data_IF_381514552548
#
_entry.id   IF_381514552548
#
_cell.length_a   1.000
_cell.length_b   1.000
_cell.length_c   1.000
_cell.angle_alpha   90.00
_cell.angle_beta   90.00
_cell.angle_gamma   90.00
#
_symmetry.space_group_name_H-M   'P 1'
#
loop_
_entity.id
_entity.type
_entity.pdbx_description
1 polymer ?
#
# COMPACT_ATOMS: atom_id res chain seq x y z
N UNK A 1 -3.77 24.25 -10.74
CA UNK A 1 -3.42 22.97 -11.14
C UNK A 1 -3.75 22.21 -10.04
N UNK A 2 -4.78 21.55 -10.27
CA UNK A 2 -5.53 20.62 -8.93
C UNK A 2 -3.93 19.46 -8.35
N UNK A 3 -3.44 19.43 -7.69
CA UNK A 3 -2.58 18.03 -7.18
C UNK A 3 -3.72 16.64 -7.07
N UNK A 4 -3.80 16.30 -7.98
CA UNK A 4 -4.15 14.79 -8.27
C UNK A 4 -3.98 13.85 -6.79
N UNK A 5 -4.99 13.72 -6.18
CA UNK A 5 -5.14 12.55 -5.13
C UNK A 5 -5.23 11.09 -5.44
N UNK A 6 -4.63 9.93 -5.62
CA UNK A 6 -5.74 8.97 -5.16
C UNK A 6 -6.78 8.69 -4.74
N UNK A 7 -7.86 8.64 -5.18
CA UNK A 7 -8.99 8.20 -4.35
C UNK A 7 -8.86 7.19 -3.65
N UNK A 8 -9.40 7.21 -2.17
CA UNK A 8 -8.89 6.57 -1.31
C UNK A 8 -10.64 5.86 -0.37
N UNK A 9 -10.21 4.24 -1.07
CA UNK A 9 -11.75 3.81 -0.51
C UNK A 9 -11.73 2.39 0.29
N UNK A 10 -12.79 2.52 1.13
CA UNK A 10 -12.75 1.22 2.35
C UNK A 10 -12.68 -0.31 0.93
N UNK A 11 -12.53 -1.30 1.31
CA UNK A 11 -12.50 -2.45 0.64
C UNK A 11 -12.66 -3.30 1.36
N UNK A 12 -13.41 -4.63 0.93
CA UNK A 12 -13.72 -5.86 1.50
C UNK A 12 -12.88 -6.82 1.18
N UNK A 13 -12.98 -8.03 1.71
CA UNK A 13 -12.33 -9.85 1.16
C UNK A 13 -12.35 -10.10 0.00
N UNK A 14 -13.72 -9.89 -0.53
CA UNK A 14 -14.17 -9.84 -1.74
C UNK A 14 -13.31 -9.07 -2.83
N UNK A 15 -12.95 -8.20 -2.33
CA UNK A 15 -12.42 -7.36 -3.34
C UNK A 15 -11.08 -7.91 -3.45
N UNK A 16 -10.30 -8.49 -2.62
CA UNK A 16 -9.28 -9.32 -3.02
C UNK A 16 -9.13 -10.37 -3.73
N UNK A 17 -10.22 -11.05 -4.52
CA UNK A 17 -10.11 -11.96 -5.70
C UNK A 17 -10.10 -10.99 -6.68
N UNK A 18 -9.88 -12.35 -8.10
CA UNK A 18 -9.91 -11.71 -9.26
C UNK A 18 -11.17 -11.56 -10.02
N UNK A 19 -12.31 -11.81 -9.25
CA UNK A 19 -13.37 -11.44 -9.70
C UNK A 19 -13.66 -9.83 -9.04
N UNK A 20 -12.99 -9.42 -7.83
CA UNK A 20 -13.19 -7.75 -7.97
C UNK A 20 -12.05 -6.74 -9.06
N UNK A 21 -13.06 -6.18 -10.03
CA UNK A 21 -12.68 -5.49 -11.02
C UNK A 21 -12.29 -4.30 -11.00
N UNK A 22 -12.57 -4.16 -9.06
CA UNK A 22 -11.97 -2.82 -8.89
C UNK A 22 -10.65 -2.58 -9.07
N UNK A 23 -9.41 -3.57 -8.54
CA UNK A 23 -8.26 -3.07 -8.28
C UNK A 23 -7.58 -4.03 -9.39
N UNK A 24 -6.30 -4.12 -9.49
CA UNK A 24 -5.21 -4.03 -10.45
C UNK A 24 -4.07 -5.10 -9.65
N UNK A 25 -3.86 -4.76 -8.56
CA UNK A 25 -2.62 -5.34 -7.61
C UNK A 25 -3.17 -5.56 -6.56
N UNK A 26 -2.67 -6.62 -5.38
CA UNK A 26 -2.85 -6.85 -4.12
C UNK A 26 -1.64 -6.57 -3.44
N UNK A 27 -1.57 -5.70 -2.24
CA UNK A 27 -0.21 -5.45 -1.61
C UNK A 27 -0.91 -5.98 -0.13
N UNK A 28 0.20 -6.91 0.00
CA UNK A 28 -0.57 -7.61 1.73
C UNK A 28 0.75 -7.09 2.65
N UNK A 29 0.55 -6.25 3.65
CA UNK A 29 1.41 -5.66 4.58
C UNK A 29 0.75 -6.58 6.14
N UNK A 30 2.60 -7.07 6.13
CA UNK A 30 2.41 -8.08 7.51
C UNK A 30 3.79 -8.13 8.15
N UNK A 31 3.82 -8.24 9.63
CA UNK A 31 5.25 -8.19 10.38
C UNK A 31 5.54 -9.69 9.91
N UNK A 32 4.84 -11.02 9.73
CA UNK A 32 5.45 -12.26 9.76
C UNK A 32 4.34 -12.96 9.17
N UNK A 33 4.94 -13.80 8.64
CA UNK A 33 3.62 -14.86 7.88
C UNK A 33 3.34 -16.04 8.77
N UNK A 34 1.76 -15.29 8.52
CA UNK A 34 0.89 -15.93 9.53
C UNK A 34 0.07 -16.95 8.99
N UNK A 35 -1.06 -17.94 9.67
CA UNK A 35 -1.74 -18.69 8.91
C UNK A 35 -2.89 -17.81 8.69
N UNK A 36 -3.32 -16.51 9.09
CA UNK A 36 -4.10 -16.05 8.33
C UNK A 36 -3.71 -15.30 6.69
N UNK A 37 -2.85 -14.91 6.74
CA UNK A 37 -2.02 -14.73 5.24
C UNK A 37 -2.37 -15.40 4.19
N UNK A 38 -1.64 -17.26 5.16
CA UNK A 38 -1.49 -18.38 4.19
C UNK A 38 -3.08 -18.28 3.67
N UNK A 39 -3.88 -18.54 4.47
CA UNK A 39 -5.09 -18.74 4.35
C UNK A 39 -6.10 -17.71 3.54
N UNK A 40 -5.61 -16.30 3.55
CA UNK A 40 -5.94 -15.40 2.34
C UNK A 40 -5.19 -15.36 0.58
N UNK A 41 -4.25 -15.86 1.12
CA UNK A 41 -3.36 -16.14 0.05
C UNK A 41 -3.11 -17.55 -0.39
N UNK A 42 -3.96 -18.42 -0.86
CA UNK A 42 -3.55 -20.15 -1.12
C UNK A 42 -2.05 -19.92 -1.80
N UNK A 43 -1.87 -19.22 -2.82
CA UNK A 43 -0.72 -19.72 -3.91
C UNK A 43 0.73 -19.36 -2.58
N UNK A 44 0.85 -19.02 -1.53
CA UNK A 44 1.80 -18.80 -0.49
C UNK A 44 2.11 -20.24 -0.16
N UNK A 45 1.17 -20.79 0.13
CA UNK A 45 1.64 -22.12 0.44
C UNK A 45 2.73 -23.30 0.26
N UNK A 46 3.20 -23.18 -1.24
CA UNK A 46 4.26 -23.71 -1.58
C UNK A 46 5.25 -22.99 -1.40
N UNK A 47 5.64 -21.51 -1.02
CA UNK A 47 6.72 -20.86 -0.96
C UNK A 47 7.46 -21.00 -0.12
N UNK A 48 6.49 -20.86 1.24
CA UNK A 48 7.42 -21.44 2.46
C UNK A 48 7.81 -22.76 2.80
N UNK A 49 7.99 -24.21 1.92
CA UNK A 49 8.79 -24.95 2.08
C UNK A 49 9.60 -25.19 0.96
N UNK A 50 9.95 -23.66 -0.03
CA UNK A 50 11.12 -23.46 -0.82
C UNK A 50 12.19 -22.28 -0.58
N UNK A 51 11.68 -21.42 0.12
CA UNK A 51 12.56 -20.69 0.49
C UNK A 51 12.52 -20.27 2.32
N UNK A 52 13.62 -20.13 2.83
CA UNK A 52 13.77 -20.36 3.93
C UNK A 52 14.11 -18.88 4.54
N UNK A 53 13.64 -17.66 3.54
CA UNK A 53 13.90 -16.59 3.24
C UNK A 53 12.69 -15.94 3.37
N UNK A 54 11.67 -16.72 2.48
CA UNK A 54 10.72 -16.55 2.23
C UNK A 54 9.75 -15.39 3.08
N UNK A 55 9.08 -14.30 2.37
CA UNK A 55 8.63 -13.10 3.81
C UNK A 55 9.48 -12.55 4.51
N UNK A 56 10.51 -12.85 4.39
CA UNK A 56 11.55 -11.13 5.08
C UNK A 56 11.27 -9.82 3.99
N UNK A 57 11.38 -9.92 3.10
CA UNK A 57 11.92 -9.33 1.45
C UNK A 57 10.65 -8.89 0.69
N UNK A 58 10.72 -7.57 0.30
CA UNK A 58 9.40 -7.25 -0.33
C UNK A 58 9.75 -8.04 -1.88
N UNK A 59 8.69 -8.71 -2.46
CA UNK A 59 8.51 -9.87 -3.24
C UNK A 59 7.15 -9.22 -3.99
N UNK A 60 7.04 -9.92 -5.32
CA UNK A 60 5.94 -9.91 -6.17
C UNK A 60 5.97 -10.93 -6.51
N UNK A 61 4.73 -11.49 -6.70
CA UNK A 61 4.24 -12.96 -6.84
C UNK A 61 2.93 -12.88 -7.88
N UNK A 62 3.13 -13.52 -8.84
CA UNK A 62 2.02 -13.44 -9.73
C UNK A 62 0.98 -14.34 -9.36
N UNK A 63 -0.46 -14.31 -9.16
CA UNK A 63 -1.60 -14.97 -8.60
C UNK A 63 -2.41 -14.97 -9.25
N UNK A 64 -3.50 -15.23 -10.49
CA UNK A 64 -4.24 -15.72 -10.75
C UNK A 64 -5.52 -15.28 -10.16
N UNK A 65 -5.62 -15.60 -8.55
CA UNK A 65 -6.97 -15.77 -7.55
C UNK A 65 -7.10 -14.68 -7.16
N UNK A 66 -6.11 -13.35 -7.45
CA UNK A 66 -6.10 -12.24 -6.80
C UNK A 66 -6.45 -10.90 -7.68
N UNK A 67 -6.70 -9.73 -7.29
CA UNK A 67 -6.89 -8.43 -8.35
C UNK A 67 -6.24 -8.42 -8.77
N UNK A 68 -6.35 -8.52 -10.68
CA UNK A 68 -5.52 -7.79 -10.97
C UNK A 68 -4.27 -8.82 -11.56
N UNK A 69 -3.81 -10.01 -10.85
CA UNK A 69 -3.27 -11.25 -10.70
C UNK A 69 -2.00 -11.14 -10.37
N UNK A 70 -1.78 -9.98 -9.68
CA UNK A 70 -0.36 -9.11 -8.70
C UNK A 70 -0.36 -9.47 -7.55
N UNK A 71 0.47 -10.35 -6.64
CA UNK A 71 0.08 -9.89 -5.19
C UNK A 71 1.87 -9.72 -4.84
N UNK A 72 1.66 -8.38 -3.99
CA UNK A 72 3.06 -8.04 -3.56
C UNK A 72 2.62 -8.17 -1.89
N UNK A 73 3.85 -9.17 -1.64
CA UNK A 73 4.12 -9.55 -0.12
C UNK A 73 5.17 -8.39 0.23
N UNK A 74 4.45 -7.40 1.35
CA UNK A 74 5.07 -6.22 2.18
C UNK A 74 5.32 -6.73 3.41
N UNK A 75 6.76 -7.15 3.83
CA UNK A 75 6.86 -7.71 5.84
C UNK A 75 7.36 -6.33 5.86
N UNK A 76 6.92 -6.34 7.11
CA UNK A 76 7.35 -5.04 8.09
C UNK A 76 8.28 -5.43 8.81
N UNK A 77 8.51 -7.39 9.10
CA UNK A 77 9.54 -7.78 10.10
C UNK A 77 9.15 -7.50 11.46
N UNK A 78 10.22 -7.85 12.47
CA UNK A 78 9.44 -7.42 13.83
C UNK A 78 9.12 -6.63 13.95
N UNK A 79 8.30 -6.13 15.55
CA UNK A 79 7.53 -5.00 15.86
C UNK A 79 8.30 -4.95 17.21
N UNK A 80 9.50 -5.95 17.73
CA UNK A 80 9.66 -5.97 18.91
C UNK A 80 11.08 -5.47 19.13
N UNK A 81 11.73 -4.83 18.24
CA UNK A 81 12.94 -4.21 18.68
C UNK A 81 12.75 -2.99 19.58
N UNK A 82 14.07 -2.65 19.57
CA UNK A 82 13.98 -1.44 20.66
C UNK A 82 13.48 0.04 19.93
N UNK A 83 13.93 -0.32 18.94
CA UNK A 83 13.95 0.71 18.18
C UNK A 83 12.58 1.02 17.07
N UNK A 84 11.80 0.24 17.31
CA UNK A 84 10.71 -0.38 16.63
C UNK A 84 9.45 0.08 16.72
N UNK A 85 9.15 1.35 15.52
CA UNK A 85 7.99 2.18 16.05
C UNK A 85 7.00 2.27 14.55
N UNK A 86 5.83 2.68 14.52
CA UNK A 86 4.71 2.44 13.57
C UNK A 86 5.11 3.02 12.31
N UNK A 87 6.61 3.37 12.51
CA UNK A 87 6.75 4.33 11.11
C UNK A 87 7.53 3.16 9.85
N UNK A 88 8.03 2.04 10.23
CA UNK A 88 7.90 0.38 9.81
C UNK A 88 7.32 0.63 8.62
N UNK A 89 5.55 0.37 8.84
CA UNK A 89 4.54 0.55 8.33
C UNK A 89 4.76 1.73 6.97
N UNK A 90 5.13 3.37 7.41
CA UNK A 90 5.03 3.78 6.34
C UNK A 90 5.95 3.38 5.52
N UNK A 91 7.41 3.28 5.57
CA UNK A 91 8.52 2.95 5.03
C UNK A 91 8.12 1.45 4.16
N UNK A 92 7.49 0.72 4.82
CA UNK A 92 7.35 -0.71 3.84
C UNK A 92 5.89 -0.32 2.56
N UNK A 93 5.27 0.17 3.23
CA UNK A 93 4.02 1.00 2.45
C UNK A 93 5.01 1.65 1.18
N UNK A 94 5.25 2.18 1.41
CA UNK A 94 5.92 3.09 0.03
C UNK A 94 6.68 2.53 -0.47
N UNK A 95 7.18 1.65 -0.25
CA UNK A 95 8.23 0.92 -0.81
C UNK A 95 7.75 -0.45 -1.42
N UNK A 96 6.33 -0.83 -1.21
CA UNK A 96 5.93 -1.88 -1.99
C UNK A 96 4.63 -0.81 -3.17
N UNK A 97 4.31 0.24 -2.33
CA UNK A 97 3.48 1.15 -3.65
C UNK A 97 4.60 1.57 -4.85
N UNK A 98 5.53 1.88 -4.49
CA UNK A 98 6.70 1.89 -5.61
C UNK A 98 6.65 0.87 -6.45
N UNK A 99 6.98 -0.51 -6.02
CA UNK A 99 6.79 -1.91 -6.40
C UNK A 99 5.72 -1.91 -7.81
N UNK A 100 4.80 -1.65 -6.75
CA UNK A 100 3.21 -1.92 -7.12
C UNK A 100 2.97 -1.05 -8.68
N UNK A 101 3.50 0.29 -8.49
CA UNK A 101 3.71 0.94 -9.91
C UNK A 101 4.77 0.62 -10.99
N UNK A 102 5.51 0.52 -10.54
CA UNK A 102 6.46 -0.02 -11.19
C UNK A 102 6.09 -1.71 -12.53
N UNK A 103 5.02 -2.73 -11.84
CA UNK A 103 4.48 -3.31 -12.00
C UNK A 103 3.67 -3.02 -12.84
N UNK A 104 3.12 -1.80 -12.95
CA UNK A 104 2.19 -1.11 -13.94
C UNK A 104 0.38 -1.18 -13.01
N UNK A 105 0.85 -1.41 -11.07
CA UNK A 105 -1.00 -0.99 -10.92
C UNK A 105 -1.08 -0.12 -10.75
N UNK A 106 -2.73 0.31 -11.61
CA UNK A 106 -3.03 2.11 -11.11
C UNK A 106 -4.56 2.15 -10.17
N UNK A 107 -4.74 0.66 -9.53
CA UNK A 107 -5.76 0.80 -8.64
C UNK A 107 -4.93 -0.35 -7.53
N UNK A 108 -4.33 -0.37 -6.97
CA UNK A 108 -3.83 -1.36 -5.73
C UNK A 108 -4.70 -1.12 -4.67
N UNK A 109 -4.86 -2.78 -4.29
CA UNK A 109 -5.47 -2.75 -2.72
C UNK A 109 -4.77 -3.24 -1.62
N UNK A 110 -4.83 -2.54 -0.62
CA UNK A 110 -3.33 -3.29 0.79
C UNK A 110 -4.86 -4.20 1.48
N UNK A 111 -4.32 -4.86 1.74
CA UNK A 111 -4.64 -6.17 2.33
C UNK A 111 -3.74 -5.86 4.18
N UNK A 112 -4.74 -5.53 5.04
CA UNK A 112 -4.14 -5.88 6.53
C UNK A 112 -4.60 -7.27 7.18
N UNK A 113 -3.77 -7.77 7.76
CA UNK A 113 -4.54 -9.26 8.86
C UNK A 113 -4.66 -8.84 9.61
N UNK A 114 -5.87 -9.38 10.74
CA UNK A 114 -6.86 -8.94 11.63
C UNK A 114 -5.94 -8.76 12.64
N UNK A 115 -4.45 -9.79 13.04
CA UNK A 115 -3.75 -9.29 14.26
C UNK A 115 -2.68 -9.14 13.73
N UNK A 116 -2.10 -7.66 13.58
CA UNK A 116 -0.74 -7.13 13.67
C UNK A 116 -0.35 -7.63 15.01
N UNK A 117 0.54 -8.11 15.37
CA UNK A 117 1.02 -8.78 16.57
C UNK A 117 2.00 -7.56 17.39
N UNK A 118 0.98 -6.73 18.15
CA UNK A 118 1.25 -5.77 18.58
C UNK A 118 0.02 -5.09 19.24
N UNK A 119 -0.80 -5.12 20.01
CA UNK A 119 -2.10 -5.04 20.99
C UNK A 119 -1.32 -3.75 21.69
N UNK A 120 -0.60 -2.45 21.26
CA UNK A 120 0.01 -1.42 21.76
C UNK A 120 -0.21 0.03 21.26
N UNK A 121 -0.35 0.93 21.95
CA UNK A 121 -1.31 2.10 21.63
C UNK A 121 -0.02 2.98 20.74
N UNK A 122 0.93 2.51 20.94
CA UNK A 122 1.99 2.88 19.75
C UNK A 122 2.18 2.59 18.12
N UNK A 123 1.04 1.42 18.23
CA UNK A 123 0.50 1.39 17.05
C UNK A 123 -1.06 1.68 16.79
N UNK A 124 -1.44 2.03 17.28
CA UNK A 124 -2.80 2.39 17.24
C UNK A 124 -3.79 3.65 15.74
N UNK A 125 -2.46 4.15 14.95
CA UNK A 125 -2.32 4.63 13.83
C UNK A 125 -1.77 3.60 12.53
N UNK A 126 -1.25 2.52 12.29
CA UNK A 126 -0.69 2.29 11.49
C UNK A 126 -1.28 2.14 10.21
N UNK A 127 -2.85 2.34 9.92
CA UNK A 127 -3.39 2.17 8.77
C UNK A 127 -2.89 3.46 8.60
N UNK A 128 -3.32 4.68 9.03
CA UNK A 128 -3.07 5.77 8.78
C UNK A 128 -2.05 6.31 8.03
N UNK A 129 -0.57 5.60 8.77
CA UNK A 129 0.70 5.85 8.90
C UNK A 129 1.13 5.20 7.57
N UNK A 130 0.58 3.68 7.04
CA UNK A 130 0.50 2.81 6.25
C UNK A 130 -0.22 4.03 4.88
N UNK A 131 -1.22 4.48 4.77
CA UNK A 131 -1.54 5.35 3.72
C UNK A 131 -1.29 6.36 3.30
N UNK A 132 -0.23 6.89 4.34
CA UNK A 132 0.62 8.14 4.23
C UNK A 132 1.90 7.61 3.06
N UNK A 133 2.08 6.29 3.68
CA UNK A 133 3.44 6.11 3.10
C UNK A 133 3.09 5.44 1.71
N UNK A 134 1.81 5.56 1.67
CA UNK A 134 1.51 4.62 -0.23
C UNK A 134 1.38 5.94 -1.11
N UNK A 135 0.54 7.19 -0.24
CA UNK A 135 0.38 8.42 -1.15
C UNK A 135 1.54 8.88 -1.26
N UNK A 136 3.08 8.86 -0.07
CA UNK A 136 3.81 9.75 -0.62
C UNK A 136 4.93 9.03 -1.62
N UNK A 137 4.23 7.58 -1.93
CA UNK A 137 5.13 7.20 -3.23
C UNK A 137 4.09 7.55 -4.41
N UNK A 138 3.12 8.27 -4.83
CA UNK A 138 2.24 8.48 -5.60
C UNK A 138 2.95 10.30 -5.90
N UNK A 139 3.39 10.47 -5.10
CA UNK A 139 3.84 12.20 -5.87
C UNK A 139 4.78 11.93 -6.47
N UNK A 140 4.55 12.98 -7.61
CA UNK A 140 5.39 12.92 -8.66
C UNK A 140 5.95 14.50 -9.15
N UNK A 141 6.64 15.60 -9.03
CA UNK A 141 7.15 16.57 -8.92
C UNK A 141 6.61 17.33 -10.31
N UNK A 142 6.45 18.95 -9.90
CA UNK A 142 5.81 19.40 -10.93
C UNK A 142 6.53 19.00 -12.22
N UNK A 143 8.14 18.90 -12.28
CA UNK A 143 8.91 18.99 -13.65
C UNK A 143 8.32 17.78 -14.57
N UNK A 144 8.60 16.35 -13.80
CA UNK A 144 8.17 15.31 -14.56
C UNK A 144 6.34 15.42 -14.66
N UNK A 145 5.49 16.08 -14.14
CA UNK A 145 4.35 16.05 -14.71
C UNK A 145 4.24 17.04 -16.46
N UNK A 146 5.28 18.39 -15.92
CA UNK A 146 5.08 18.88 -17.54
C UNK A 146 6.53 18.21 -18.54
N UNK A 147 7.26 17.28 -18.01
CA UNK A 147 7.95 16.72 -18.86
C UNK A 147 6.57 15.79 -19.99
N UNK A 148 6.16 14.89 -19.09
CA UNK A 148 5.03 14.16 -19.66
C UNK A 148 4.29 14.94 -20.71
N UNK A 149 3.54 16.11 -20.58
CA UNK A 149 3.10 16.85 -21.33
C UNK A 149 3.62 17.18 -22.25
N UNK A 150 4.64 18.22 -22.22
CA UNK A 150 5.82 18.61 -23.28
C UNK A 150 6.19 17.27 -24.51
N UNK A 151 6.51 15.96 -24.22
CA UNK A 151 6.41 14.95 -24.89
C UNK A 151 4.73 14.18 -24.90
N UNK A 152 3.75 15.03 -24.94
CA UNK A 152 2.88 14.08 -25.24
C UNK A 152 2.64 12.83 -24.66
N UNK A 153 2.84 12.27 -23.96
CA UNK A 153 2.52 11.24 -23.27
C UNK A 153 1.63 11.05 -22.36
N UNK A 154 0.72 10.05 -21.88
CA UNK A 154 0.17 9.96 -20.69
C UNK A 154 1.05 9.58 -19.97
N UNK A 155 0.87 10.01 -19.02
CA UNK A 155 1.13 9.94 -17.37
C UNK A 155 0.78 8.88 -16.80
N UNK A 156 1.53 7.81 -16.21
CA UNK A 156 1.07 6.92 -15.72
C UNK A 156 0.96 7.31 -14.48
N UNK A 157 -0.32 7.40 -13.46
CA UNK A 157 -0.33 7.97 -12.25
C UNK A 157 -1.80 6.69 -11.47
N UNK A 158 -1.20 6.73 -10.33
CA UNK A 158 -2.35 6.32 -9.15
C UNK A 158 -3.78 6.56 -8.94
N UNK A 159 -4.56 6.09 -9.57
CA UNK A 159 -6.06 6.26 -9.68
C UNK A 159 -6.69 6.15 -8.28
N UNK A 160 -6.75 5.15 -7.70
CA UNK A 160 -7.18 4.53 -6.25
C UNK A 160 -6.64 4.10 -5.65
N UNK A 161 -6.58 4.22 -4.45
CA UNK A 161 -6.09 3.11 -3.39
C UNK A 161 -7.00 2.21 -2.71
N UNK A 162 -6.83 1.06 -2.67
CA UNK A 162 -8.16 -0.19 -1.57
C UNK A 162 -7.30 -0.07 -0.13
N UNK A 163 -7.90 0.09 0.54
CA UNK A 163 -7.88 -0.24 1.82
C UNK A 163 -8.86 -1.11 2.70
N UNK A 164 -8.65 -2.63 2.74
CA UNK A 164 -9.24 -3.65 3.59
C UNK A 164 -8.02 -4.09 4.88
N UNK A 165 -9.08 -3.81 5.72
CA UNK A 165 -8.80 -4.38 6.98
C UNK A 165 -9.12 -5.93 7.52
N UNK A 166 -8.55 -6.79 7.70
CA UNK A 166 -9.50 -7.61 8.14
C UNK A 166 -9.79 -7.47 9.62
N UNK A 167 -11.04 -7.85 9.84
CA UNK A 167 -12.15 -7.68 10.66
C UNK A 167 -12.28 -6.22 11.82
N UNK A 168 -12.10 -4.89 10.34
CA UNK A 168 -12.00 -3.75 11.10
C UNK A 168 -12.20 -2.89 9.65
N UNK A 169 -13.48 -2.19 9.39
CA UNK A 169 -13.60 -1.26 8.45
C UNK A 169 -12.70 -0.25 8.54
N UNK A 170 -12.48 0.53 7.68
CA UNK A 170 -11.98 1.89 7.47
C UNK A 170 -13.40 3.27 7.28
N UNK A 171 -12.98 4.03 8.78
CA UNK A 171 -13.98 5.15 8.29
C UNK A 171 -13.87 5.53 7.54
N UNK A 172 -14.95 6.95 7.57
CA UNK A 172 -14.78 8.06 6.51
C UNK A 172 -14.07 8.94 7.40
N UNK A 173 -14.28 9.42 8.26
CA UNK A 173 -13.44 10.01 9.21
C UNK A 173 -11.90 9.92 9.11
N UNK A 174 -11.26 8.48 9.34
CA UNK A 174 -9.65 8.16 8.73
C UNK A 174 -9.40 8.15 7.42
N UNK A 175 -10.06 8.41 6.34
CA UNK A 175 -10.12 8.69 5.18
C UNK A 175 -10.60 10.16 5.29
N UNK A 176 -10.58 11.08 5.49
CA UNK A 176 -10.59 12.23 5.57
C UNK A 176 -9.27 13.06 6.25
N UNK A 177 -8.91 12.34 7.37
CA UNK A 177 -8.14 12.97 8.28
C UNK A 177 -6.44 12.40 7.18
N UNK A 178 -6.34 12.02 6.94
CA UNK A 178 -4.75 10.98 6.05
C UNK A 178 -4.61 11.90 4.54
N UNK A 179 -6.54 12.18 3.90
CA UNK A 179 -6.20 12.94 3.20
C UNK A 179 -6.08 14.27 3.02
N UNK A 180 -6.52 14.72 4.12
CA UNK A 180 -6.42 16.42 4.45
C UNK A 180 -4.72 16.81 4.98
N UNK A 181 -4.17 15.14 6.13
CA UNK A 181 -2.57 15.83 6.06
C UNK A 181 -1.56 15.43 4.76
N UNK A 182 -2.30 14.34 3.81
CA UNK A 182 -1.33 14.40 2.96
C UNK A 182 -1.56 15.49 1.90
N UNK A 183 -2.67 15.96 1.49
CA UNK A 183 -3.06 17.62 0.43
C UNK A 183 -1.72 18.45 1.53
N UNK A 184 -1.80 19.09 2.93
CA UNK A 184 -0.77 19.85 3.35
C UNK A 184 0.57 19.67 3.04
N UNK A 185 0.46 18.04 3.34
CA UNK A 185 2.01 17.85 2.85
C UNK A 185 2.70 18.14 1.47
N UNK A 186 1.79 18.08 0.77
CA UNK A 186 1.93 18.11 -0.82
C UNK A 186 1.73 19.56 -1.00
N UNK A 187 1.24 20.65 -0.72
CA UNK A 187 1.51 22.18 -0.61
C UNK A 187 2.75 22.55 0.00
N UNK A 188 3.48 21.71 0.74
CA UNK A 188 4.55 22.22 1.63
C UNK A 188 5.90 21.53 0.77
N UNK A 189 5.82 20.65 0.27
CA UNK A 189 6.59 20.05 -1.19
C UNK A 189 6.66 20.59 -2.00
N UNK A 190 5.25 21.58 -2.72
CA UNK A 190 5.26 22.43 -3.90
C UNK A 190 5.56 23.54 -3.79
N UNK A 191 5.74 24.07 -2.33
CA UNK A 191 6.80 25.40 -2.29
C UNK A 191 8.41 25.52 -2.88
N UNK A 192 8.71 24.34 -1.92
CA UNK A 192 10.13 23.80 -2.01
C UNK A 192 10.97 23.93 -3.53
N UNK A 193 10.07 23.82 -4.68
CA UNK A 193 10.28 23.29 -5.99
C UNK A 193 10.15 24.91 -6.50
N UNK A 194 9.57 26.23 -6.02
CA UNK A 194 9.37 27.33 -6.36
C UNK A 194 10.44 28.41 -6.26
N UNK A 195 11.28 28.28 -5.40
CA UNK A 195 12.49 29.04 -4.95
C UNK A 195 13.89 28.47 -5.34
#
# INVERSE_FOLDING_TARGET
MTLALPAIVSASSNDLASSGKEFDAVIAVYPAVSQELLSAFSSLNNYTAVDKDFGSSLTIIPDQNVAGGRLILAPTGSLYGDSDDVRKFQEVTKAAMKRARAAGAVAPLFYFPTKIDRDDEDYARYIEVSILGALAATFDPIDVREHYQKINKDHYTVQKIGIFVAGADLTPERINFVNAIEIGRRVAKGKKQIF
#
